data_IF_556968839387
#
_entry.id   IF_556968839387
#
_cell.length_a   1.000
_cell.length_b   1.000
_cell.length_c   1.000
_cell.angle_alpha   90.00
_cell.angle_beta   90.00
_cell.angle_gamma   90.00
#
_symmetry.space_group_name_H-M   'P 1'
#
loop_
_entity.id
_entity.type
_entity.pdbx_description
1 polymer ?
#
# COMPACT_ATOMS: atom_id res chain seq x y z
N UNK A 1 -42.67 -20.54 32.61
CA UNK A 1 -42.18 -19.25 31.65
C UNK A 1 -40.85 -20.00 31.26
N UNK A 2 -41.29 -20.17 29.75
CA UNK A 2 -40.27 -20.46 28.78
C UNK A 2 -38.78 -19.54 28.77
N UNK A 3 -37.82 -20.13 29.29
CA UNK A 3 -36.43 -19.12 28.59
C UNK A 3 -36.35 -19.22 27.56
N UNK A 4 -36.68 -18.37 26.30
CA UNK A 4 -35.94 -18.56 25.15
C UNK A 4 -34.79 -18.87 25.29
N UNK A 5 -34.13 -19.91 24.88
CA UNK A 5 -32.48 -19.95 24.91
C UNK A 5 -32.34 -19.78 23.47
N UNK A 6 -31.52 -18.41 23.15
CA UNK A 6 -31.70 -18.19 21.60
C UNK A 6 -30.59 -19.33 20.97
N UNK A 7 -30.84 -19.10 19.89
CA UNK A 7 -30.18 -20.68 19.31
C UNK A 7 -28.39 -20.38 19.04
N UNK A 8 -27.40 -20.93 19.22
CA UNK A 8 -25.95 -20.90 19.17
C UNK A 8 -25.89 -20.04 17.99
N UNK A 9 -26.62 -20.85 16.70
CA UNK A 9 -26.34 -20.93 15.69
C UNK A 9 -27.01 -18.92 15.10
N UNK A 10 -27.72 -18.75 16.09
CA UNK A 10 -28.30 -17.51 15.62
C UNK A 10 -27.55 -16.26 16.52
N UNK A 11 -26.41 -17.06 16.93
CA UNK A 11 -25.55 -15.77 18.10
C UNK A 11 -24.31 -15.91 17.17
N UNK A 12 -23.76 -17.11 16.57
CA UNK A 12 -22.95 -17.29 15.66
C UNK A 12 -23.13 -16.41 14.44
N UNK A 13 -24.02 -16.64 13.65
CA UNK A 13 -24.70 -15.63 12.50
C UNK A 13 -24.66 -14.24 12.63
N UNK A 14 -24.96 -13.91 13.56
CA UNK A 14 -25.08 -12.34 13.92
C UNK A 14 -23.81 -11.86 14.19
N UNK A 15 -22.70 -12.93 15.06
CA UNK A 15 -21.63 -12.57 15.27
C UNK A 15 -20.60 -12.74 13.73
N UNK A 16 -21.06 -13.57 13.01
CA UNK A 16 -20.08 -13.05 11.44
C UNK A 16 -20.66 -11.78 10.78
N UNK A 17 -22.06 -11.61 10.78
CA UNK A 17 -22.42 -10.32 10.09
C UNK A 17 -21.43 -9.20 10.49
N UNK A 18 -21.69 -9.45 12.40
CA UNK A 18 -20.92 -7.99 13.12
C UNK A 18 -19.47 -7.75 12.35
N UNK A 19 -18.58 -9.07 12.74
CA UNK A 19 -17.53 -9.17 11.91
C UNK A 19 -17.10 -8.80 10.47
N UNK A 20 -18.14 -9.21 10.00
CA UNK A 20 -17.75 -8.86 8.31
C UNK A 20 -18.42 -7.12 7.88
N UNK A 21 -19.44 -6.43 8.47
CA UNK A 21 -19.79 -5.70 8.63
C UNK A 21 -18.16 -4.48 8.89
N UNK A 22 -17.75 -5.20 10.23
CA UNK A 22 -16.69 -4.51 10.23
C UNK A 22 -15.25 -4.20 9.72
N UNK A 23 -15.12 -5.41 8.78
CA UNK A 23 -14.08 -5.86 8.03
C UNK A 23 -14.20 -4.99 7.01
N UNK A 24 -15.14 -4.66 6.19
CA UNK A 24 -15.56 -3.89 5.02
C UNK A 24 -15.42 -2.39 5.00
N UNK A 25 -15.78 -1.55 6.24
CA UNK A 25 -16.09 -0.69 7.21
C UNK A 25 -13.87 -0.26 6.89
N UNK A 26 -13.36 -1.20 7.81
CA UNK A 26 -12.21 -0.88 7.84
C UNK A 26 -11.53 -1.10 5.98
N UNK A 27 -11.74 -1.86 5.27
CA UNK A 27 -11.14 -1.88 4.17
C UNK A 27 -11.83 -1.01 3.10
N UNK A 28 -13.02 -0.64 3.13
CA UNK A 28 -13.67 1.17 2.80
C UNK A 28 -12.21 2.30 3.18
N UNK A 29 -12.15 1.74 4.26
CA UNK A 29 -11.40 3.53 5.05
C UNK A 29 -10.23 3.60 4.22
N UNK A 30 -9.31 2.35 4.60
CA UNK A 30 -8.12 1.68 3.63
C UNK A 30 -7.96 2.33 2.02
N UNK A 31 -9.14 2.06 1.49
CA UNK A 31 -9.01 2.32 0.21
C UNK A 31 -9.05 3.82 -0.19
N UNK A 32 -9.86 4.55 0.64
CA UNK A 32 -10.04 6.15 0.09
C UNK A 32 -8.83 7.03 1.05
N UNK A 33 -8.00 6.32 1.87
CA UNK A 33 -6.87 6.51 2.36
C UNK A 33 -5.77 5.84 1.14
N UNK A 34 -5.36 4.74 0.42
CA UNK A 34 -4.65 5.09 -0.47
C UNK A 34 -5.11 6.03 -1.39
N UNK A 35 -6.49 6.31 -2.00
CA UNK A 35 -6.62 7.40 -2.78
C UNK A 35 -6.35 8.48 -2.55
N UNK A 36 -6.21 8.92 -1.71
CA UNK A 36 -6.13 10.05 -0.83
C UNK A 36 -4.60 10.09 -0.76
N UNK A 37 -3.82 9.53 -0.44
CA UNK A 37 -2.31 9.64 -0.60
C UNK A 37 -1.79 9.82 -2.24
N UNK A 38 -2.09 8.92 -3.18
CA UNK A 38 -2.21 9.13 -4.61
C UNK A 38 -2.29 10.53 -4.74
N UNK A 39 -3.84 10.82 -4.96
CA UNK A 39 -3.81 12.34 -4.94
C UNK A 39 -2.78 13.18 -4.08
N UNK A 40 -2.45 13.08 -3.38
CA UNK A 40 -1.57 14.50 -2.27
C UNK A 40 -0.15 14.29 -3.24
N UNK A 41 0.43 13.30 -3.75
CA UNK A 41 1.70 13.02 -4.36
C UNK A 41 1.36 13.31 -5.37
N UNK A 42 0.49 13.13 -5.90
CA UNK A 42 0.27 13.81 -7.61
C UNK A 42 0.12 15.45 -7.85
N UNK A 43 -0.34 15.78 -6.79
CA UNK A 43 -0.32 17.07 -6.43
C UNK A 43 0.92 18.16 -6.15
N UNK A 44 1.47 17.21 -5.29
CA UNK A 44 2.53 17.67 -4.79
C UNK A 44 3.84 17.84 -6.13
N UNK A 45 4.03 16.57 -6.95
CA UNK A 45 4.48 16.45 -8.34
C UNK A 45 4.04 17.31 -8.72
N UNK A 46 2.93 17.65 -9.81
CA UNK A 46 2.67 18.51 -9.97
C UNK A 46 3.19 20.57 -9.43
N UNK A 47 3.05 20.22 -8.67
CA UNK A 47 3.38 21.70 -8.10
C UNK A 47 5.23 21.79 -7.75
N UNK A 48 5.92 20.87 -7.96
CA UNK A 48 7.46 20.42 -8.47
C UNK A 48 7.78 20.90 -9.35
N UNK A 49 6.79 20.38 -10.12
CA UNK A 49 7.46 20.63 -11.98
C UNK A 49 7.09 22.25 -11.81
N UNK A 50 6.36 22.84 -11.40
CA UNK A 50 6.34 24.43 -11.21
C UNK A 50 7.38 25.21 -10.92
N UNK A 51 7.74 24.68 -10.04
CA UNK A 51 9.30 25.35 -9.92
C UNK A 51 10.32 24.82 -10.68
N UNK A 52 11.01 25.41 -11.51
CA UNK A 52 11.92 25.61 -12.13
C UNK A 52 13.46 25.19 -11.31
N UNK A 53 13.48 23.45 -11.69
CA UNK A 53 14.48 22.82 -11.88
C UNK A 53 15.67 23.19 -10.56
N UNK A 54 15.45 23.34 -9.43
CA UNK A 54 16.10 23.59 -8.46
C UNK A 54 15.79 21.55 -7.40
N UNK A 55 16.60 21.24 -7.00
CA UNK A 55 16.62 20.00 -5.71
C UNK A 55 16.33 20.75 -4.71
N UNK A 56 16.23 21.64 -4.21
CA UNK A 56 16.40 22.71 -2.78
C UNK A 56 14.36 22.80 -2.63
N UNK A 57 13.89 23.07 -3.95
CA UNK A 57 12.90 23.45 -4.32
C UNK A 57 11.78 22.24 -3.68
N UNK A 58 11.98 21.29 -3.82
CA UNK A 58 11.06 20.15 -3.64
C UNK A 58 10.76 19.54 -2.11
N UNK A 59 12.64 19.42 -1.31
CA UNK A 59 12.37 19.71 0.47
C UNK A 59 11.40 20.62 0.84
N UNK A 60 11.95 21.90 0.09
CA UNK A 60 11.01 23.14 0.34
C UNK A 60 9.73 22.70 1.07
N UNK A 61 8.81 22.73 -0.51
CA UNK A 61 7.22 22.16 -0.55
C UNK A 61 6.87 20.71 0.62
N UNK A 62 8.05 20.01 0.75
CA UNK A 62 7.49 18.65 1.54
C UNK A 62 7.36 19.34 2.62
N UNK A 63 8.45 19.63 3.14
CA UNK A 63 8.68 20.11 4.81
C UNK A 63 7.43 21.52 4.87
N UNK A 64 7.30 22.15 4.26
CA UNK A 64 6.32 23.45 4.30
C UNK A 64 4.67 22.57 4.16
N UNK A 65 4.88 21.91 3.53
CA UNK A 65 3.47 20.93 3.45
C UNK A 65 3.14 20.01 4.99
N UNK A 66 3.97 19.38 5.15
CA UNK A 66 4.06 18.53 6.45
C UNK A 66 4.14 19.84 7.29
N UNK A 67 4.48 20.55 7.50
CA UNK A 67 4.57 21.66 8.81
C UNK A 67 2.25 22.21 8.84
N UNK A 68 2.39 22.87 7.73
CA UNK A 68 0.86 23.06 7.83
C UNK A 68 -0.05 21.70 8.23
N UNK A 69 -0.35 20.76 6.95
CA UNK A 69 -1.30 19.92 7.59
C UNK A 69 -0.65 18.57 8.61
N UNK A 70 0.19 18.71 9.51
CA UNK A 70 0.16 18.83 10.52
C UNK A 70 -0.25 19.27 11.65
N UNK A 71 -0.52 20.33 11.55
CA UNK A 71 -1.01 21.14 12.45
C UNK A 71 -2.09 21.50 12.07
N UNK A 72 -3.12 21.05 11.23
CA UNK A 72 -4.78 21.45 10.90
C UNK A 72 -4.89 19.84 10.83
N UNK A 73 -4.27 18.64 10.52
CA UNK A 73 -4.62 17.15 10.43
C UNK A 73 -4.09 16.23 11.70
N UNK A 74 -2.98 16.51 12.30
CA UNK A 74 -2.32 15.96 13.50
C UNK A 74 -1.30 14.98 12.70
N UNK A 75 -0.28 14.10 13.19
CA UNK A 75 0.62 13.37 13.55
C UNK A 75 0.52 12.37 12.34
N UNK A 76 -0.65 12.14 11.47
CA UNK A 76 -1.03 11.72 10.24
C UNK A 76 -0.09 11.93 9.15
N UNK A 77 0.58 13.40 9.21
CA UNK A 77 1.18 14.24 7.97
C UNK A 77 2.13 14.88 8.47
N UNK A 78 2.74 14.50 9.09
CA UNK A 78 4.66 15.05 9.04
C UNK A 78 5.63 14.54 8.02
N UNK A 79 6.48 15.62 8.09
CA UNK A 79 7.53 15.04 6.75
C UNK A 79 7.57 13.53 6.49
N UNK A 80 7.97 12.88 7.29
CA UNK A 80 8.32 11.79 6.57
C UNK A 80 6.86 10.86 5.92
N UNK A 81 5.88 10.99 6.17
CA UNK A 81 4.89 10.34 5.55
C UNK A 81 4.17 10.97 4.06
N UNK A 82 4.56 12.64 4.49
CA UNK A 82 4.75 13.63 2.54
C UNK A 82 5.81 13.26 2.04
N UNK A 83 7.15 12.83 2.24
CA UNK A 83 7.51 12.11 1.56
C UNK A 83 7.49 10.48 0.84
N UNK A 84 7.10 9.61 1.66
CA UNK A 84 6.41 8.83 1.22
C UNK A 84 5.23 8.96 0.12
N UNK A 85 4.42 9.58 0.73
CA UNK A 85 3.30 10.37 -0.41
C UNK A 85 3.70 10.43 -1.71
N UNK A 86 4.78 11.03 -1.86
CA UNK A 86 5.30 12.00 -3.17
C UNK A 86 6.15 10.60 -3.56
N UNK A 87 6.90 9.63 -2.98
CA UNK A 87 7.46 8.63 -3.62
C UNK A 87 6.51 7.64 -4.18
N UNK A 88 5.50 7.71 -3.09
CA UNK A 88 4.36 6.82 -3.90
C UNK A 88 3.78 6.94 -5.33
N UNK A 89 3.63 8.11 -5.76
CA UNK A 89 3.19 9.14 -6.88
C UNK A 89 4.74 8.80 -7.81
N UNK A 90 5.60 8.86 -7.62
CA UNK A 90 6.58 8.73 -8.42
C UNK A 90 6.51 7.29 -8.69
N UNK A 91 6.44 6.33 -7.85
CA UNK A 91 6.71 5.02 -7.99
C UNK A 91 5.39 4.25 -9.09
N UNK A 92 4.52 5.09 -8.67
CA UNK A 92 2.72 4.50 -9.15
C UNK A 92 2.04 5.48 -10.16
N UNK A 93 2.33 5.80 -11.03
CA UNK A 93 2.10 7.40 -11.33
C UNK A 93 1.04 7.11 -12.41
N UNK A 94 0.45 6.39 -12.61
CA UNK A 94 -0.83 5.04 -13.48
C UNK A 94 -2.18 4.76 -12.34
N UNK A 95 -2.94 5.31 -12.83
CA UNK A 95 -3.60 5.41 -11.30
C UNK A 95 -4.44 3.83 -11.17
N UNK A 96 -4.55 3.49 -12.48
CA UNK A 96 -4.77 1.89 -12.68
C UNK A 96 -3.92 1.15 -12.39
N UNK A 97 -2.52 1.17 -11.98
CA UNK A 97 -1.74 0.55 -11.21
C UNK A 97 -1.69 0.30 -9.66
N UNK A 98 -2.46 1.22 -8.68
CA UNK A 98 -2.76 1.24 -7.77
C UNK A 98 -3.52 0.14 -7.62
N UNK A 99 -3.62 -1.46 -7.21
CA UNK A 99 -4.43 -2.11 -6.90
C UNK A 99 -5.12 -1.71 -5.87
N UNK A 100 -6.85 -2.11 -5.70
CA UNK A 100 -7.54 -1.69 -4.65
C UNK A 100 -7.68 -2.26 -3.50
N UNK A 101 -7.08 -3.67 -4.07
CA UNK A 101 -7.12 -4.88 -2.73
C UNK A 101 -6.04 -4.50 -1.36
N UNK A 102 -5.02 -3.53 -2.31
CA UNK A 102 -3.84 -3.21 -0.49
C UNK A 102 -4.19 -2.24 -0.17
N UNK A 103 -3.71 -1.95 1.15
CA UNK A 103 -3.96 -0.92 1.89
C UNK A 103 -2.72 -0.51 2.11
N UNK A 104 -2.46 1.01 2.82
CA UNK A 104 -0.98 1.71 3.01
C UNK A 104 0.10 1.32 3.72
N UNK A 105 -0.65 0.21 4.26
CA UNK A 105 0.58 -0.69 5.57
C UNK A 105 1.37 -1.38 3.58
N UNK A 106 0.87 -2.09 2.79
CA UNK A 106 1.47 -2.99 1.89
C UNK A 106 2.07 -2.12 0.91
N UNK A 107 1.64 -1.00 0.80
CA UNK A 107 2.55 0.06 0.07
C UNK A 107 3.46 0.94 0.90
N UNK A 108 3.39 1.32 1.86
CA UNK A 108 4.24 1.35 2.68
C UNK A 108 5.52 0.41 2.37
N UNK A 109 5.84 -0.82 2.45
CA UNK A 109 6.63 -2.07 1.94
C UNK A 109 7.33 -2.05 0.82
N UNK A 110 6.15 -2.15 0.06
CA UNK A 110 6.67 -2.52 -1.62
C UNK A 110 7.29 -0.95 -2.09
N UNK A 111 6.72 0.47 -1.41
CA UNK A 111 7.80 1.66 -1.67
C UNK A 111 8.77 1.79 -1.60
N UNK A 112 8.96 0.95 -0.55
CA UNK A 112 11.09 0.94 0.68
C UNK A 112 11.56 -0.55 -0.49
N UNK A 113 11.07 -1.04 -1.34
CA UNK A 113 11.88 -1.89 -2.77
C UNK A 113 12.37 -1.13 -3.69
N UNK A 114 13.45 -1.24 -3.96
CA UNK A 114 14.40 -0.14 -5.00
C UNK A 114 13.96 -1.08 -6.19
N UNK A 115 14.18 -2.05 -6.72
CA UNK A 115 13.88 -2.76 -7.36
C UNK A 115 12.60 -2.97 -8.16
N UNK A 116 12.24 -2.91 -9.42
CA UNK A 116 10.99 -2.47 -9.28
C UNK A 116 10.39 -3.66 -10.14
N UNK A 117 10.97 -4.91 -10.58
CA UNK A 117 10.57 -6.34 -10.67
C UNK A 117 10.16 -6.63 -9.54
N UNK A 118 11.29 -7.13 -8.43
CA UNK A 118 10.74 -7.29 -7.33
C UNK A 118 9.59 -6.61 -6.94
N UNK A 119 9.57 -5.49 -6.75
CA UNK A 119 8.09 -4.78 -6.20
C UNK A 119 6.57 -5.50 -6.97
N UNK A 120 6.78 -5.11 -8.31
CA UNK A 120 5.67 -5.70 -9.43
C UNK A 120 5.53 -7.25 -8.81
N UNK A 121 6.43 -8.01 -8.18
CA UNK A 121 6.44 -9.49 -8.41
C UNK A 121 5.27 -9.65 -6.51
N UNK A 122 5.57 -9.19 -5.84
CA UNK A 122 5.33 -8.67 -4.66
C UNK A 122 3.93 -8.32 -4.60
N UNK A 123 3.87 -7.40 -4.91
CA UNK A 123 2.34 -6.61 -5.32
C UNK A 123 1.32 -7.63 -5.81
N UNK A 124 1.51 -8.54 -7.36
CA UNK A 124 1.02 -9.33 -7.72
C UNK A 124 0.75 -10.67 -6.79
N UNK A 125 1.81 -11.13 -6.16
CA UNK A 125 1.82 -11.93 -5.03
C UNK A 125 0.93 -11.79 -3.52
N UNK A 126 0.96 -10.44 -3.50
CA UNK A 126 0.04 -9.99 -2.35
C UNK A 126 -1.15 -10.32 -2.79
N UNK A 127 -1.67 -9.36 -4.00
CA UNK A 127 -3.06 -9.78 -4.79
C UNK A 127 -3.72 -11.37 -4.59
N UNK A 128 -2.50 -11.42 -5.50
CA UNK A 128 -2.96 -12.81 -5.68
C UNK A 128 -3.45 -13.91 -4.40
N UNK A 129 -2.56 -14.09 -3.44
CA UNK A 129 -2.39 -14.49 -2.49
C UNK A 129 -3.59 -13.87 -0.85
N UNK A 130 -3.92 -12.74 -1.55
CA UNK A 130 -4.81 -11.71 -0.58
C UNK A 130 -4.07 -11.56 1.24
N UNK A 131 -2.63 -11.34 0.89
CA UNK A 131 -1.75 -11.04 1.81
C UNK A 131 -2.24 -10.07 3.04
N UNK A 132 -2.20 -10.35 4.49
CA UNK A 132 -2.17 -9.06 5.20
C UNK A 132 -1.39 -8.41 5.44
N UNK A 133 -0.75 -7.08 6.05
CA UNK A 133 0.03 -6.18 6.15
C UNK A 133 1.47 -7.08 6.84
N UNK A 134 0.77 -8.10 7.75
CA UNK A 134 1.98 -8.91 8.39
C UNK A 134 2.55 -9.61 7.66
N UNK A 135 1.61 -10.63 6.92
CA UNK A 135 2.16 -11.69 6.03
C UNK A 135 3.38 -10.97 4.84
N UNK A 136 3.08 -9.74 4.31
CA UNK A 136 3.93 -9.65 3.47
C UNK A 136 4.86 -8.69 4.12
N UNK A 137 5.29 -8.54 5.15
CA UNK A 137 6.06 -7.98 6.18
C UNK A 137 6.97 -9.21 6.00
N UNK A 138 6.23 -10.27 7.02
CA UNK A 138 7.48 -11.99 7.25
C UNK A 138 7.47 -12.17 5.39
N UNK A 139 7.28 -12.20 4.88
CA UNK A 139 7.61 -12.81 3.25
C UNK A 139 8.78 -11.82 2.83
N UNK A 140 8.48 -10.26 2.96
CA UNK A 140 10.36 -9.78 2.93
C UNK A 140 10.72 -10.09 3.80
N UNK A 141 10.83 -10.52 4.85
CA UNK A 141 11.74 -10.28 5.70
C UNK A 141 12.44 -11.72 5.48
N UNK A 142 11.96 -12.86 4.99
CA UNK A 142 12.41 -14.13 4.84
C UNK A 142 11.36 -14.35 3.25
N UNK A 143 12.45 -13.94 2.65
CA UNK A 143 11.60 -14.22 1.23
C UNK A 143 12.16 -15.84 0.79
N UNK A 144 11.00 -16.72 0.71
CA UNK A 144 11.17 -17.75 0.13
C UNK A 144 11.95 -17.82 -1.20
N UNK A 145 12.53 -19.02 -1.91
CA UNK A 145 13.30 -18.44 -2.69
C UNK A 145 12.34 -18.61 -4.23
N UNK A 146 11.24 -18.68 -4.10
CA UNK A 146 10.54 -18.60 -5.40
C UNK A 146 10.86 -17.83 -6.66
N UNK A 147 11.44 -17.07 -6.34
CA UNK A 147 12.30 -15.88 -7.27
C UNK A 147 12.89 -16.68 -8.29
N UNK A 148 13.04 -18.37 -8.47
CA UNK A 148 13.91 -18.47 -9.23
C UNK A 148 12.92 -19.51 -10.63
N UNK A 149 11.90 -19.48 -10.31
CA UNK A 149 10.71 -20.30 -11.19
C UNK A 149 10.77 -19.81 -12.39
N UNK A 150 11.65 -19.64 -13.91
CA UNK A 150 11.64 -19.46 -14.94
C UNK A 150 10.35 -19.57 -15.68
N UNK A 151 9.23 -19.94 -15.28
CA UNK A 151 7.98 -20.48 -15.73
C UNK A 151 6.93 -19.78 -15.34
N UNK A 152 6.86 -19.04 -14.11
CA UNK A 152 6.60 -18.21 -12.94
C UNK A 152 6.86 -16.57 -13.79
N UNK A 153 7.78 -16.29 -13.57
CA UNK A 153 8.29 -14.98 -14.60
C UNK A 153 7.68 -15.17 -15.63
N UNK A 154 8.35 -15.98 -16.58
CA UNK A 154 6.99 -16.07 -18.14
C UNK A 154 5.64 -15.85 -17.90
N UNK A 155 5.63 -16.32 -16.67
CA UNK A 155 3.97 -16.47 -16.99
C UNK A 155 3.06 -14.88 -16.62
N UNK A 156 4.15 -14.35 -15.77
CA UNK A 156 3.67 -12.97 -15.27
C UNK A 156 4.17 -11.73 -16.17
N UNK A 157 4.57 -12.04 -17.29
CA UNK A 157 5.53 -11.74 -18.18
C UNK A 157 6.43 -10.80 -17.55
N UNK A 158 7.05 -10.91 -16.87
CA UNK A 158 8.70 -10.19 -15.82
C UNK A 158 9.65 -10.89 -17.07
N UNK A 159 10.33 -9.94 -17.51
CA UNK A 159 11.76 -10.31 -17.93
C UNK A 159 12.53 -10.97 -16.89
N UNK A 160 13.45 -11.94 -17.07
CA UNK A 160 14.28 -12.44 -16.07
C UNK A 160 15.38 -11.99 -15.71
N UNK A 161 15.41 -10.82 -14.67
CA UNK A 161 16.89 -9.96 -14.31
C UNK A 161 17.63 -11.09 -13.46
N UNK A 162 18.89 -10.77 -13.56
CA UNK A 162 19.44 -11.29 -12.97
C UNK A 162 19.64 -11.04 -11.56
N UNK A 163 19.14 -9.72 -11.20
CA UNK A 163 18.83 -9.59 -9.91
C UNK A 163 17.94 -10.36 -9.17
N UNK A 164 17.51 -11.51 -9.51
CA UNK A 164 16.44 -12.72 -9.30
C UNK A 164 17.75 -13.86 -8.99
N UNK A 165 19.08 -13.91 -9.52
CA UNK A 165 19.82 -15.29 -9.46
C UNK A 165 21.11 -15.10 -8.74
N UNK A 166 21.18 -13.89 -8.18
CA UNK A 166 22.39 -13.67 -7.50
C UNK A 166 22.23 -13.17 -5.67
N UNK A 167 22.71 -14.41 -5.48
CA UNK A 167 22.52 -15.12 -3.70
C UNK A 167 21.67 -15.17 -2.80
#
# INVERSE_FOLDING_TARGET
MAKEVISTRLVQDAKQIIETARKNAVRSVDFCRVQMYWKLGKRIFEEEQHGKKRADYGAYIVKSLAEKLEAEYGSGFGIRQIERIRQFFLLYPIASAVRTQLNWSQYKMLIAISDPDKREYYELEAVNNSWNGRELERILEAPQEVIKDPMVLEFLGLESSPAFLCV
#
